data_IF_643393509844
#
_entry.id   IF_643393509844
#
_cell.length_a   1.000
_cell.length_b   1.000
_cell.length_c   1.000
_cell.angle_alpha   90.00
_cell.angle_beta   90.00
_cell.angle_gamma   90.00
#
_symmetry.space_group_name_H-M   'P 1'
#
loop_
_entity.id
_entity.type
_entity.pdbx_description
1 polymer ?
#
# COMPACT_ATOMS: atom_id res chain seq x y z
N UNK A 1 25.76 -8.24 9.15
CA UNK A 1 25.03 -8.95 9.89
C UNK A 1 23.92 -9.30 9.67
N UNK A 2 23.31 -10.70 9.20
CA UNK A 2 21.78 -10.75 9.07
C UNK A 2 20.92 -10.86 9.98
N UNK A 3 20.00 -9.97 9.51
CA UNK A 3 18.68 -9.40 10.08
C UNK A 3 17.69 -10.30 10.31
N UNK A 4 17.09 -10.51 12.06
CA UNK A 4 16.16 -11.24 11.81
C UNK A 4 14.85 -11.14 12.11
N UNK A 5 13.59 -11.45 11.87
CA UNK A 5 12.21 -10.60 11.73
C UNK A 5 12.04 -10.45 13.92
N UNK A 6 12.64 -11.22 14.97
CA UNK A 6 12.20 -11.28 15.99
C UNK A 6 13.04 -10.03 16.90
N UNK A 7 14.35 -9.74 16.13
CA UNK A 7 15.05 -8.66 16.16
C UNK A 7 14.61 -6.94 16.08
N UNK A 8 13.35 -6.85 15.05
CA UNK A 8 12.63 -5.74 14.97
C UNK A 8 11.79 -5.28 15.65
N UNK A 9 11.82 -4.14 15.72
CA UNK A 9 10.37 -3.46 16.54
C UNK A 9 9.64 -2.67 15.64
N UNK A 10 8.43 -3.90 15.28
CA UNK A 10 7.38 -3.52 14.64
C UNK A 10 6.37 -2.68 15.02
N UNK A 11 6.53 -2.42 16.06
CA UNK A 11 5.73 -1.06 17.17
C UNK A 11 6.33 0.46 16.16
N UNK A 12 7.27 -0.08 16.23
CA UNK A 12 8.26 1.57 15.57
C UNK A 12 8.64 1.58 14.34
N UNK A 13 8.47 0.57 13.33
CA UNK A 13 8.09 0.33 12.24
C UNK A 13 6.70 1.20 11.81
N UNK A 14 5.73 0.18 12.14
CA UNK A 14 4.20 0.78 12.39
C UNK A 14 4.59 2.28 12.64
N UNK A 15 4.59 2.86 13.36
CA UNK A 15 4.87 4.63 13.88
C UNK A 15 5.38 5.29 12.75
N UNK A 16 6.22 4.71 11.88
CA UNK A 16 6.59 5.17 10.88
C UNK A 16 5.99 5.70 9.47
N UNK A 17 4.97 4.50 9.33
CA UNK A 17 3.69 4.71 8.28
C UNK A 17 2.79 5.60 8.71
N UNK A 18 2.42 5.66 9.95
CA UNK A 18 1.21 6.30 10.69
C UNK A 18 1.53 7.93 11.22
N UNK A 19 2.72 8.01 11.53
CA UNK A 19 2.87 9.53 11.80
C UNK A 19 2.93 10.61 10.70
N UNK A 20 2.26 11.31 10.41
CA UNK A 20 2.78 12.28 9.01
C UNK A 20 1.74 12.39 8.36
N UNK A 21 0.31 10.77 8.51
CA UNK A 21 -1.06 10.96 7.72
C UNK A 21 -1.97 11.57 7.79
N UNK A 22 -1.92 12.38 9.46
CA UNK A 22 -2.75 13.66 9.44
C UNK A 22 -4.34 13.20 9.44
N UNK A 23 -4.84 13.87 8.61
CA UNK A 23 -6.45 13.38 8.61
C UNK A 23 -6.61 12.16 8.29
N UNK A 24 -5.73 11.53 7.42
CA UNK A 24 -5.82 9.96 6.69
C UNK A 24 -5.04 9.04 7.76
N UNK A 25 -4.48 9.29 8.66
CA UNK A 25 -4.02 8.52 9.87
C UNK A 25 -5.24 7.03 10.26
N UNK A 26 -6.35 6.88 10.41
CA UNK A 26 -7.61 6.77 10.51
C UNK A 26 -7.28 5.15 9.38
N UNK A 27 -6.55 5.43 8.15
CA UNK A 27 -6.44 4.49 7.35
C UNK A 27 -5.18 3.63 7.31
N UNK A 28 -4.36 3.57 8.20
CA UNK A 28 -3.06 3.31 8.32
C UNK A 28 -3.80 1.94 9.44
N UNK A 29 -2.90 0.60 8.76
CA UNK A 29 -3.53 -0.46 9.57
C UNK A 29 -2.47 -0.84 10.11
N UNK A 30 -2.67 -1.47 11.26
CA UNK A 30 -1.11 -2.13 12.54
C UNK A 30 -1.39 -3.67 11.91
N UNK A 31 -2.65 -4.29 11.54
CA UNK A 31 -2.57 -5.88 11.45
C UNK A 31 -1.65 -6.31 10.73
N UNK A 32 -0.53 -6.00 9.74
CA UNK A 32 0.75 -6.77 9.03
C UNK A 32 1.89 -6.58 10.36
N UNK A 33 1.77 -5.42 10.86
CA UNK A 33 2.88 -5.49 12.10
C UNK A 33 2.79 -6.19 13.26
N UNK A 34 1.34 -6.33 13.64
CA UNK A 34 0.89 -6.95 14.70
C UNK A 34 0.69 -8.24 14.96
N UNK A 35 0.37 -8.68 13.54
CA UNK A 35 0.83 -10.39 13.32
C UNK A 35 1.69 -10.94 12.85
N UNK A 36 2.33 -10.01 12.87
CA UNK A 36 4.24 -10.81 12.49
C UNK A 36 4.98 -11.08 13.53
N UNK A 37 4.19 -10.75 15.26
CA UNK A 37 4.67 -10.99 16.61
C UNK A 37 4.62 -12.68 16.53
N UNK A 38 3.59 -13.09 15.84
CA UNK A 38 3.29 -14.85 15.88
C UNK A 38 3.89 -15.24 14.60
N UNK A 39 4.42 -14.66 14.17
CA UNK A 39 5.27 -15.49 12.65
C UNK A 39 6.29 -15.73 13.24
N UNK A 40 6.70 -16.79 13.14
CA UNK A 40 7.98 -17.77 13.10
C UNK A 40 9.49 -17.10 12.65
N UNK A 41 10.45 -16.80 13.41
CA UNK A 41 11.57 -16.45 12.93
C UNK A 41 12.32 -16.91 11.56
N UNK A 42 12.42 -15.52 11.11
CA UNK A 42 13.17 -16.00 9.45
C UNK A 42 14.60 -14.77 9.61
N UNK A 43 14.88 -15.38 8.80
CA UNK A 43 16.22 -13.76 8.19
C UNK A 43 15.74 -13.27 7.23
N UNK A 44 15.54 -11.80 7.42
CA UNK A 44 15.63 -10.82 6.49
C UNK A 44 16.41 -10.75 4.97
N UNK A 45 15.83 -11.12 3.83
CA UNK A 45 16.08 -11.06 2.85
C UNK A 45 16.33 -9.52 1.93
N UNK A 46 17.08 -9.70 1.55
CA UNK A 46 17.58 -8.06 0.41
C UNK A 46 16.82 -7.45 -0.42
N UNK A 47 16.50 -6.46 -0.20
CA UNK A 47 15.81 -5.52 -0.94
C UNK A 47 15.82 -4.40 -1.39
N UNK A 48 16.13 -4.11 -2.50
CA UNK A 48 16.27 -3.16 -3.70
C UNK A 48 15.72 -1.71 -3.71
N UNK A 49 16.33 -0.93 -3.00
CA UNK A 49 15.80 0.47 -2.84
C UNK A 49 16.22 0.92 -4.07
N UNK A 50 17.16 0.71 -5.50
CA UNK A 50 16.84 1.37 -6.08
C UNK A 50 16.26 1.75 -7.19
N UNK A 51 15.52 2.96 -7.83
CA UNK A 51 14.31 3.36 -8.58
C UNK A 51 14.54 2.24 -9.84
N UNK A 52 13.85 1.13 -10.71
CA UNK A 52 13.76 0.77 -11.91
C UNK A 52 12.90 1.66 -12.45
N UNK A 53 12.70 0.68 -13.77
CA UNK A 53 11.63 1.41 -15.27
C UNK A 53 10.33 1.57 -14.47
N UNK A 54 9.60 0.32 -13.65
CA UNK A 54 8.62 0.27 -12.98
C UNK A 54 8.44 1.67 -12.29
N UNK A 55 8.96 1.73 -11.55
CA UNK A 55 8.81 2.83 -10.36
C UNK A 55 9.25 4.51 -11.31
N UNK A 56 9.76 4.51 -12.22
CA UNK A 56 10.44 5.25 -13.06
C UNK A 56 8.93 6.08 -13.47
N UNK A 57 8.20 4.63 -14.35
CA UNK A 57 7.18 5.40 -14.88
C UNK A 57 5.67 5.71 -14.03
N UNK A 58 5.64 4.93 -12.87
CA UNK A 58 5.09 5.51 -11.39
C UNK A 58 5.57 7.05 -11.27
N UNK A 59 6.36 7.11 -11.24
CA UNK A 59 6.93 8.86 -10.70
C UNK A 59 6.52 9.62 -11.82
N UNK A 60 6.72 9.56 -13.11
CA UNK A 60 6.56 10.79 -14.39
C UNK A 60 4.74 10.28 -14.24
N UNK A 61 4.05 9.59 -14.16
CA UNK A 61 2.72 9.84 -14.33
C UNK A 61 2.33 11.00 -13.24
N UNK A 62 2.71 10.68 -11.60
CA UNK A 62 2.31 11.30 -10.56
C UNK A 62 3.12 12.62 -10.72
N UNK A 63 4.19 12.79 -11.48
CA UNK A 63 4.89 14.16 -11.67
C UNK A 63 3.89 15.00 -12.26
N UNK A 64 3.00 14.56 -13.51
CA UNK A 64 2.05 15.63 -14.25
C UNK A 64 0.50 15.63 -13.57
N UNK A 65 -0.24 14.84 -12.34
CA UNK A 65 -0.51 15.39 -11.91
C UNK A 65 -0.72 15.64 -10.43
N UNK A 66 0.49 16.21 -9.74
CA UNK A 66 1.06 16.19 -8.70
C UNK A 66 0.26 17.67 -7.87
N UNK A 67 -0.69 18.14 -7.43
CA UNK A 67 -1.36 19.42 -6.74
C UNK A 67 -1.87 19.26 -5.21
N UNK A 68 -2.27 20.19 -4.49
CA UNK A 68 -2.46 19.99 -3.50
C UNK A 68 -3.88 19.60 -3.40
N UNK A 69 -4.27 19.03 -4.45
CA UNK A 69 -5.89 18.87 -4.55
C UNK A 69 -6.15 17.53 -5.13
N UNK A 70 -4.87 16.72 -5.48
CA UNK A 70 -4.75 15.38 -6.19
C UNK A 70 -4.43 14.45 -4.74
N UNK A 71 -5.86 13.32 -4.41
CA UNK A 71 -4.85 11.84 -3.59
C UNK A 71 -5.03 11.14 -4.82
N UNK A 72 -3.29 10.51 -4.65
CA UNK A 72 -2.91 9.37 -4.87
C UNK A 72 -3.60 7.84 -4.24
N UNK A 73 -3.90 7.00 -5.34
CA UNK A 73 -3.88 5.58 -5.01
C UNK A 73 -3.02 4.41 -5.95
N UNK A 74 -2.32 3.31 -5.05
CA UNK A 74 -1.66 2.37 -5.92
C UNK A 74 -2.02 1.28 -5.34
N UNK A 75 -2.43 0.38 -6.43
CA UNK A 75 -2.83 -1.09 -7.04
C UNK A 75 -1.67 -2.09 -7.59
N UNK A 76 -0.93 -2.43 -6.58
CA UNK A 76 0.64 -3.18 -7.23
C UNK A 76 0.35 -4.15 -6.60
N UNK A 77 1.02 -5.20 -6.90
CA UNK A 77 1.63 -6.67 -6.42
C UNK A 77 2.38 -5.75 -4.78
N UNK A 78 2.29 -6.66 -3.43
CA UNK A 78 2.76 -6.17 -2.00
C UNK A 78 4.06 -4.91 -2.39
N UNK A 79 5.40 -6.01 -3.09
CA UNK A 79 6.31 -5.42 -2.90
C UNK A 79 6.61 -4.49 -4.18
N UNK A 80 6.02 -4.42 -4.90
CA UNK A 80 5.98 -3.28 -6.03
C UNK A 80 5.42 -1.73 -5.44
N UNK A 81 4.06 -2.19 -4.82
CA UNK A 81 3.81 -1.22 -3.78
C UNK A 81 4.60 -0.91 -2.95
N UNK A 82 5.04 -1.33 -1.75
CA UNK A 82 5.82 -0.86 -1.20
C UNK A 82 7.31 0.04 -1.20
N UNK A 83 8.21 -0.41 -2.70
CA UNK A 83 8.62 -0.02 -3.35
C UNK A 83 8.38 1.24 -3.66
N UNK A 84 7.37 1.32 -5.13
CA UNK A 84 6.91 2.62 -5.03
C UNK A 84 6.47 3.41 -4.12
N UNK A 85 6.00 3.01 -3.08
CA UNK A 85 5.55 3.83 -1.88
C UNK A 85 6.56 4.28 -0.86
N UNK A 86 7.85 4.21 -1.12
CA UNK A 86 9.30 4.70 -0.52
C UNK A 86 9.94 5.53 -1.66
N UNK A 87 10.05 5.10 -2.88
CA UNK A 87 10.64 6.11 -4.32
C UNK A 87 9.95 7.26 -4.49
N UNK A 88 8.20 7.26 -4.22
CA UNK A 88 7.63 8.29 -3.91
C UNK A 88 7.53 9.23 -2.63
N UNK A 89 8.10 8.78 -1.56
CA UNK A 89 8.13 9.40 -0.64
C UNK A 89 9.68 10.00 -0.75
N UNK A 90 10.34 9.52 -0.80
CA UNK A 90 11.85 10.45 -1.31
C UNK A 90 12.04 11.52 -2.49
N UNK A 91 11.13 10.90 -3.27
CA UNK A 91 11.34 11.76 -4.89
C UNK A 91 10.22 13.11 -5.13
N UNK A 92 8.83 12.60 -4.51
CA UNK A 92 7.68 13.42 -4.95
C UNK A 92 7.26 14.27 -3.16
N UNK A 93 8.14 13.64 -2.39
CA UNK A 93 7.10 13.68 -1.20
C UNK A 93 5.96 13.75 -0.90
N UNK A 94 5.21 12.47 -1.49
CA UNK A 94 3.63 12.00 -1.27
C UNK A 94 4.08 11.06 0.39
N UNK A 95 2.87 11.12 1.26
CA UNK A 95 3.23 10.48 2.76
C UNK A 95 2.48 9.00 2.00
N UNK A 96 3.07 7.77 2.05
CA UNK A 96 2.32 7.16 2.07
C UNK A 96 1.46 6.06 2.97
N UNK A 97 -0.10 5.86 2.76
CA UNK A 97 -0.73 5.23 3.92
C UNK A 97 -1.02 3.98 3.65
N UNK A 98 -0.70 3.33 4.06
CA UNK A 98 -0.31 1.50 4.43
C UNK A 98 -1.79 1.44 4.38
N UNK A 99 -2.69 0.44 3.78
CA UNK A 99 -3.94 -0.09 4.01
C UNK A 99 -3.93 -1.13 3.83
N UNK A 100 -2.97 -2.24 4.58
CA UNK A 100 -2.95 -3.75 3.88
C UNK A 100 -3.10 -3.68 5.52
N UNK A 101 -4.47 -4.67 5.17
CA UNK A 101 -5.20 -5.81 6.13
C UNK A 101 -5.18 -7.37 6.72
N UNK A 102 -4.49 -8.09 5.73
CA UNK A 102 -3.58 -9.14 6.05
C UNK A 102 -3.29 -9.58 7.41
N UNK A 103 -3.49 -10.59 7.63
CA UNK A 103 -2.91 -11.19 8.87
C UNK A 103 -2.28 -12.14 8.45
N UNK A 104 -0.44 -12.01 8.40
CA UNK A 104 0.60 -12.42 8.39
C UNK A 104 0.50 -14.02 9.21
N UNK A 105 0.68 -14.91 8.33
CA UNK A 105 1.07 -16.30 8.86
C UNK A 105 1.65 -16.98 7.80
N UNK A 106 2.16 -18.44 8.19
CA UNK A 106 3.21 -18.89 7.30
C UNK A 106 2.07 -19.61 6.07
N UNK A 107 1.61 -20.13 7.01
CA UNK A 107 0.47 -20.99 5.56
C UNK A 107 -0.68 -20.38 5.27
N UNK A 108 -0.68 -18.47 5.21
CA UNK A 108 -0.95 -17.42 4.48
C UNK A 108 -1.37 -17.91 2.89
N UNK A 109 -2.56 -17.36 2.49
CA UNK A 109 -2.32 -17.64 0.91
C UNK A 109 -1.51 -16.17 0.52
N UNK A 110 -2.03 -15.09 0.93
CA UNK A 110 -1.18 -13.78 0.48
C UNK A 110 -0.10 -13.18 1.52
N UNK A 111 0.97 -12.63 1.20
CA UNK A 111 1.83 -11.91 1.81
C UNK A 111 2.68 -13.02 1.97
N UNK A 112 3.99 -12.94 1.85
CA UNK A 112 5.15 -14.41 1.83
C UNK A 112 6.41 -13.85 2.57
N UNK A 113 7.47 -14.27 3.06
CA UNK A 113 8.86 -13.47 3.48
C UNK A 113 9.32 -12.77 2.83
N UNK A 114 9.01 -12.63 1.39
CA UNK A 114 9.70 -11.74 0.33
C UNK A 114 9.00 -10.64 0.51
N UNK A 115 7.63 -10.62 1.12
CA UNK A 115 6.33 -9.03 1.04
C UNK A 115 7.23 -8.39 2.56
N UNK A 116 7.22 -9.67 3.43
CA UNK A 116 7.71 -8.82 5.02
C UNK A 116 9.03 -8.53 4.79
N UNK A 117 9.82 -9.32 3.99
CA UNK A 117 11.00 -8.55 4.12
C UNK A 117 11.57 -7.37 3.31
N UNK A 118 10.34 -6.74 2.42
CA UNK A 118 10.35 -5.83 1.34
C UNK A 118 9.21 -4.87 2.45
N UNK A 119 8.05 -5.19 3.10
CA UNK A 119 7.72 -4.66 4.54
C UNK A 119 8.49 -3.59 5.48
N UNK A 120 9.43 -4.59 5.92
CA UNK A 120 10.25 -4.28 6.99
C UNK A 120 11.45 -2.95 6.30
N UNK A 121 12.56 -3.95 5.21
CA UNK A 121 13.38 -2.93 4.97
C UNK A 121 12.59 -1.48 4.18
N UNK A 122 11.47 -1.12 3.96
CA UNK A 122 11.01 -0.14 3.71
C UNK A 122 10.62 0.55 4.49
N UNK A 123 10.08 0.22 5.38
CA UNK A 123 9.50 0.73 6.63
C UNK A 123 10.82 1.46 7.16
N UNK A 124 12.01 0.45 7.27
CA UNK A 124 12.96 1.34 8.20
C UNK A 124 13.47 2.69 7.31
N UNK A 125 13.07 2.90 5.85
CA UNK A 125 13.55 4.06 5.44
C UNK A 125 12.42 5.39 5.39
N UNK A 126 11.73 4.67 5.41
CA UNK A 126 10.10 5.77 6.08
C UNK A 126 10.63 6.59 6.82
N UNK A 127 10.44 8.25 6.45
CA UNK A 127 10.57 9.14 7.26
C UNK A 127 9.27 10.29 7.80
N UNK A 128 9.57 11.06 8.53
CA UNK A 128 8.43 12.01 8.58
C UNK A 128 8.85 13.06 8.48
N UNK A 129 8.80 13.89 7.28
CA UNK A 129 9.07 14.56 5.85
C UNK A 129 7.68 15.67 5.67
N UNK A 130 8.51 17.39 5.53
CA UNK A 130 7.12 17.74 4.78
C UNK A 130 6.87 17.31 3.69
N UNK A 131 5.09 16.48 3.52
CA UNK A 131 4.98 16.01 2.47
C UNK A 131 3.91 16.80 1.58
N UNK A 132 3.62 16.45 0.41
CA UNK A 132 2.91 17.66 -0.87
C UNK A 132 2.11 16.76 -1.17
N UNK A 133 1.66 15.83 -0.47
CA UNK A 133 0.60 14.97 -0.72
C UNK A 133 0.33 13.49 -0.21
N UNK A 134 -0.46 12.76 -0.31
CA UNK A 134 -0.73 11.60 0.20
C UNK A 134 -1.06 10.29 -1.10
N UNK A 135 -0.52 9.29 -0.69
CA UNK A 135 -0.74 8.09 -1.90
C UNK A 135 -1.10 6.94 -0.81
N UNK A 136 -2.12 6.25 -1.00
CA UNK A 136 -2.74 5.13 -0.73
C UNK A 136 -2.22 4.25 -1.60
N UNK A 137 -1.37 2.93 -0.29
CA UNK A 137 -0.70 2.09 -0.81
C UNK A 137 -1.54 0.53 -0.63
N UNK A 138 -2.32 -0.03 -1.96
CA UNK A 138 -3.07 -1.42 -1.80
C UNK A 138 -2.38 -2.10 -2.47
N UNK A 139 -2.61 -3.67 -2.22
CA UNK A 139 -2.08 -4.64 -2.25
C UNK A 139 -3.17 -5.15 -3.48
N UNK A 140 -2.61 -5.44 -4.40
CA UNK A 140 -3.28 -6.06 -5.71
C UNK A 140 -3.87 -7.67 -5.43
N UNK A 141 -2.58 -8.40 -4.71
CA UNK A 141 -2.97 -9.76 -4.39
C UNK A 141 -4.40 -9.84 -3.06
N UNK A 142 -4.78 -8.89 -2.47
CA UNK A 142 -5.36 -8.74 -1.25
C UNK A 142 -6.86 -9.92 -1.55
N UNK A 143 -7.60 -9.97 -2.82
CA UNK A 143 -8.11 -11.61 -3.22
C UNK A 143 -7.79 -11.07 -4.38
N UNK A 144 -7.33 -13.32 -4.76
CA UNK A 144 -7.06 -13.57 -5.96
C UNK A 144 -7.11 -14.85 -6.39
N UNK A 145 -7.73 -15.50 -7.19
CA UNK A 145 -8.15 -16.63 -7.35
C UNK A 145 -6.62 -17.95 -7.35
N UNK A 146 -6.78 -18.69 -6.27
CA UNK A 146 -6.07 -19.82 -6.31
C UNK A 146 -6.40 -20.88 -6.53
N UNK A 147 -5.43 -22.36 -6.73
CA UNK A 147 -5.31 -23.71 -7.14
C UNK A 147 -6.38 -24.28 -5.83
N UNK A 148 -7.39 -25.39 -6.14
CA UNK A 148 -7.54 -26.31 -5.14
C UNK A 148 -6.40 -26.88 -4.33
N UNK A 149 -5.72 -26.67 -4.89
CA UNK A 149 -4.43 -27.83 -4.13
C UNK A 149 -3.72 -26.90 -2.82
N UNK A 150 -3.90 -25.20 -3.67
CA UNK A 150 -2.91 -24.21 -2.88
C UNK A 150 -4.25 -23.94 -1.54
N UNK A 151 -5.78 -23.83 -1.73
CA UNK A 151 -6.62 -23.83 -0.67
C UNK A 151 -7.01 -24.50 0.07
N UNK A 152 -6.17 -26.49 -0.03
CA UNK A 152 -6.30 -27.68 0.80
C UNK A 152 -5.23 -27.15 1.58
N UNK A 153 -4.15 -26.88 1.19
CA UNK A 153 -2.85 -26.88 2.26
C UNK A 153 -2.30 -25.30 2.98
N UNK A 154 -3.27 -24.01 2.27
CA UNK A 154 -2.89 -22.71 3.02
C UNK A 154 -4.45 -22.37 3.95
N UNK A 155 -4.26 -21.51 4.95
CA UNK A 155 -5.32 -20.47 5.62
C UNK A 155 -5.31 -19.46 4.57
N UNK A 156 -6.86 -19.14 4.48
CA UNK A 156 -7.05 -18.13 3.81
C UNK A 156 -7.26 -16.85 4.86
N UNK A 157 -5.98 -16.15 4.30
CA UNK A 157 -6.01 -14.35 4.78
C UNK A 157 -6.06 -13.51 3.95
N UNK A 158 -6.78 -13.71 2.62
CA UNK A 158 -7.64 -12.70 1.90
C UNK A 158 -8.26 -11.95 2.64
N UNK A 159 -8.75 -10.44 1.98
CA UNK A 159 -9.35 -9.49 2.34
C UNK A 159 -9.71 -8.64 1.41
N UNK A 160 -10.85 -8.02 1.41
CA UNK A 160 -11.57 -6.79 0.50
C UNK A 160 -11.48 -5.84 1.39
N UNK A 161 -11.00 -4.70 0.83
CA UNK A 161 -11.10 -3.09 0.67
C UNK A 161 -12.86 -2.92 1.25
N UNK A 162 -13.52 -2.30 2.15
CA UNK A 162 -14.29 -1.89 2.55
C UNK A 162 -14.81 -0.30 2.47
N UNK A 163 -16.07 0.20 2.70
CA UNK A 163 -16.26 1.49 3.04
C UNK A 163 -15.45 2.39 3.96
N UNK A 164 -14.89 1.50 5.26
CA UNK A 164 -14.18 1.40 6.42
C UNK A 164 -12.32 1.62 5.78
N UNK A 165 -11.99 1.29 4.66
CA UNK A 165 -10.76 1.24 4.42
C UNK A 165 -10.12 2.40 3.49
N UNK A 166 -11.36 3.36 2.94
CA UNK A 166 -10.80 4.47 1.93
C UNK A 166 -11.35 5.88 2.47
N UNK A 167 -11.18 7.03 2.15
CA UNK A 167 -11.95 8.34 2.35
C UNK A 167 -12.77 8.15 1.80
N UNK A 168 -14.39 8.45 2.42
CA UNK A 168 -15.63 8.95 1.53
C UNK A 168 -15.47 10.54 0.83
N UNK A 169 -16.51 10.70 0.47
CA UNK A 169 -16.56 12.14 -0.47
C UNK A 169 -16.97 12.83 0.37
N UNK A 170 -17.36 12.89 1.62
CA UNK A 170 -17.11 13.78 2.26
C UNK A 170 -16.18 14.68 2.66
N UNK A 171 -15.42 13.64 3.29
CA UNK A 171 -13.97 13.97 3.71
C UNK A 171 -12.88 14.14 2.72
N UNK A 172 -13.11 13.78 1.58
CA UNK A 172 -12.41 14.44 0.51
C UNK A 172 -12.50 15.77 -0.20
N UNK A 173 -14.14 16.15 0.17
CA UNK A 173 -14.80 17.51 0.02
C UNK A 173 -14.25 18.19 0.90
N UNK A 174 -14.06 17.84 2.48
CA UNK A 174 -13.69 18.87 3.25
C UNK A 174 -12.21 18.90 3.39
N UNK A 175 -11.57 18.36 2.75
CA UNK A 175 -10.18 18.26 2.63
C UNK A 175 -9.67 18.87 1.20
N UNK A 176 -10.74 19.57 0.66
CA UNK A 176 -10.41 20.43 -0.60
C UNK A 176 -9.83 19.46 -1.74
N UNK A 177 -9.83 17.93 -1.83
CA UNK A 177 -9.39 17.30 -2.92
C UNK A 177 -10.40 16.97 -3.81
N UNK A 178 -9.86 17.17 -5.05
CA UNK A 178 -10.95 17.32 -6.05
C UNK A 178 -10.72 15.94 -7.58
N UNK A 179 -9.40 15.50 -7.21
CA UNK A 179 -9.47 14.49 -7.97
C UNK A 179 -8.44 13.18 -7.36
N UNK A 180 -9.08 12.44 -7.64
CA UNK A 180 -7.77 10.93 -7.24
C UNK A 180 -7.34 10.26 -8.72
N UNK A 181 -6.26 9.81 -8.41
CA UNK A 181 -5.41 9.34 -9.44
C UNK A 181 -5.47 8.03 -9.52
N UNK A 182 -5.73 6.71 -9.84
CA UNK A 182 -5.64 5.62 -9.39
C UNK A 182 -4.55 4.91 -10.31
N UNK A 183 -3.29 4.42 -9.83
CA UNK A 183 -2.48 3.58 -10.72
C UNK A 183 -2.35 2.08 -9.91
N UNK A 184 -3.29 1.04 -10.89
CA UNK A 184 -3.39 -0.45 -10.72
C UNK A 184 -2.43 -0.99 -11.88
N UNK A 185 -2.32 -2.35 -11.51
CA UNK A 185 -1.80 -3.18 -12.38
C UNK A 185 -2.57 -4.34 -12.78
N UNK A 186 -2.55 -5.12 -13.81
CA UNK A 186 -3.64 -6.23 -13.84
C UNK A 186 -5.43 -5.73 -14.46
N UNK A 187 -6.45 -6.97 -13.51
CA UNK A 187 -7.63 -5.91 -13.84
C UNK A 187 -7.93 -5.40 -12.53
N UNK A 188 -8.50 -4.12 -12.85
CA UNK A 188 -8.82 -3.26 -11.91
C UNK A 188 -9.80 -4.57 -10.99
N UNK A 189 -9.49 -4.34 -10.00
CA UNK A 189 -10.67 -5.05 -9.07
C UNK A 189 -11.89 -4.64 -8.23
N UNK A 190 -12.60 -5.15 -8.11
CA UNK A 190 -14.10 -4.73 -8.28
C UNK A 190 -14.23 -3.94 -7.14
N UNK A 191 -14.01 -4.01 -5.91
CA UNK A 191 -13.75 -3.01 -4.93
C UNK A 191 -13.07 -1.74 -5.26
N UNK A 192 -12.07 -2.09 -6.01
CA UNK A 192 -11.89 -0.12 -6.04
C UNK A 192 -12.35 0.45 -7.24
N UNK A 193 -13.17 -0.82 -8.48
CA UNK A 193 -13.90 0.04 -8.79
C UNK A 193 -15.45 0.35 -8.71
N UNK A 194 -15.79 -0.42 -7.88
CA UNK A 194 -17.07 0.16 -6.79
C UNK A 194 -16.63 1.64 -6.37
N UNK A 195 -15.59 1.54 -5.83
CA UNK A 195 -14.98 3.20 -4.84
C UNK A 195 -14.66 4.18 -5.68
N UNK A 196 -14.61 3.82 -6.84
CA UNK A 196 -13.96 5.16 -8.54
C UNK A 196 -15.24 5.01 -8.76
N UNK A 197 -16.41 4.37 -9.11
CA UNK A 197 -17.44 4.86 -9.71
C UNK A 197 -18.18 5.58 -8.64
N UNK A 198 -18.63 5.17 -7.38
CA UNK A 198 -18.82 6.02 -6.40
C UNK A 198 -18.18 7.80 -5.93
N UNK A 199 -17.13 7.33 -6.25
CA UNK A 199 -16.83 9.02 -5.89
C UNK A 199 -17.04 9.77 -7.62
N UNK A 200 -16.80 9.13 -8.58
CA UNK A 200 -17.05 10.06 -9.65
C UNK A 200 -18.47 10.18 -9.89
N UNK A 201 -19.88 9.88 -9.33
CA UNK A 201 -21.38 9.46 -9.00
C UNK A 201 -21.23 11.00 -8.16
N UNK A 202 -20.37 11.01 -7.07
CA UNK A 202 -20.27 11.97 -6.03
C UNK A 202 -19.29 13.41 -6.92
N UNK A 203 -18.91 13.46 -7.88
CA UNK A 203 -18.61 14.70 -8.20
C UNK A 203 -16.66 14.89 -8.10
N UNK A 204 -15.97 13.79 -7.43
CA UNK A 204 -14.72 13.93 -7.70
C UNK A 204 -14.30 13.55 -9.31
N UNK A 205 -13.32 14.07 -9.32
CA UNK A 205 -12.84 13.30 -11.23
C UNK A 205 -11.99 12.35 -10.36
N UNK A 206 -12.25 11.08 -11.24
CA UNK A 206 -10.75 10.27 -11.36
C UNK A 206 -9.78 9.95 -12.74
N UNK A 207 -9.42 9.97 -12.57
CA UNK A 207 -8.10 9.51 -13.34
C UNK A 207 -7.63 8.04 -13.01
N UNK A 208 -7.66 7.09 -14.05
CA UNK A 208 -6.96 5.86 -14.06
C UNK A 208 -5.64 5.63 -14.87
N UNK A 209 -4.75 4.97 -14.61
CA UNK A 209 -3.39 4.43 -15.60
C UNK A 209 -3.18 3.19 -15.34
N UNK A 210 -3.60 1.84 -16.18
CA UNK A 210 -2.97 0.66 -16.24
C UNK A 210 -1.63 0.79 -16.54
N UNK A 211 -0.87 0.17 -15.62
CA UNK A 211 0.73 -0.75 -15.44
C UNK A 211 0.87 -1.48 -16.07
N UNK A 212 1.55 -1.98 -16.69
CA UNK A 212 2.18 -3.26 -17.09
C UNK A 212 4.09 -3.71 -16.49
N UNK A 213 3.59 -4.82 -15.87
CA UNK A 213 4.99 -5.33 -15.27
C UNK A 213 5.85 -5.73 -16.64
#
# INVERSE_FOLDING_TARGET
>A
MQKHLMDIDLYHLYKKWYDGCGAFECFVHSTPFVTLKNYPDFVLKDVCFEQDKFTEEVLDIISQHINPRTLFMMDFNAQLSLKAAYILQERSALKPILTFRQINHPYGLVFDEDAISSLISYSEKITDKNNNGFIFVLDYLRYSEFSEAIYKTKFNNQYEITEYDLPVCEMLNDLDYQQVVVLYQGTLKEDIKLYTDYLQENGIQVVMFHLND
#
